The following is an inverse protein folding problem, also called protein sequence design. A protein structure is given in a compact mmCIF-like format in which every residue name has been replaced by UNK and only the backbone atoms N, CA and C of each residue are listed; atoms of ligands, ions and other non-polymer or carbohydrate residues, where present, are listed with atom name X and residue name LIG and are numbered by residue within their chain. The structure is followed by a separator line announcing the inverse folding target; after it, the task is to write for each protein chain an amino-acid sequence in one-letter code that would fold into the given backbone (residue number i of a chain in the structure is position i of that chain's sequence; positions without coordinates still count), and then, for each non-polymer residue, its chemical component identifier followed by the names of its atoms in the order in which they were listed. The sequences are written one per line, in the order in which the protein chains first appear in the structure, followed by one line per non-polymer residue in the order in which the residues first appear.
data_IF_254405401175
#
_entry.id   IF_254405401175
#
_cell.length_a   1.000
_cell.length_b   1.000
_cell.length_c   1.000
_cell.angle_alpha   90.00
_cell.angle_beta   90.00
_cell.angle_gamma   90.00
#
_symmetry.space_group_name_H-M   'P 1'
#
loop_
_entity.id
_entity.type
_entity.pdbx_description
1 polymer ?
#
# COMPACT_ATOMS: atom_id res chain seq x y z
N UNK A 1 21.58 33.48 10.23
CA UNK A 1 20.33 33.04 9.89
C UNK A 1 20.13 32.41 8.61
N UNK A 2 19.90 33.06 7.58
CA UNK A 2 19.78 32.91 6.31
C UNK A 2 20.73 31.08 6.00
N UNK A 3 21.71 30.96 6.08
CA UNK A 3 22.78 29.61 6.35
C UNK A 3 21.86 28.40 6.73
N UNK A 4 21.65 28.95 8.15
CA UNK A 4 21.40 27.94 9.00
C UNK A 4 19.96 27.31 8.88
N UNK A 5 19.17 28.24 8.45
CA UNK A 5 17.97 28.05 7.62
C UNK A 5 18.04 27.18 6.41
N UNK A 6 18.88 27.47 5.50
CA UNK A 6 19.31 26.76 4.17
C UNK A 6 19.70 25.34 4.58
N UNK A 7 20.97 25.10 5.47
CA UNK A 7 21.14 23.79 6.10
C UNK A 7 20.48 22.85 6.49
N UNK A 8 19.35 23.94 7.54
CA UNK A 8 18.18 22.99 8.30
C UNK A 8 17.37 22.17 7.00
N UNK A 9 16.74 22.89 5.72
CA UNK A 9 16.11 23.04 4.92
C UNK A 9 16.67 21.47 4.09
N UNK A 10 17.84 21.45 3.45
CA UNK A 10 18.72 20.83 2.92
C UNK A 10 18.85 19.30 4.14
N UNK A 11 19.11 19.58 5.15
CA UNK A 11 18.91 18.34 5.96
C UNK A 11 17.61 17.52 5.95
N UNK A 12 16.41 18.55 6.69
CA UNK A 12 15.41 18.25 6.12
C UNK A 12 14.73 17.41 4.92
N UNK A 13 15.61 17.94 3.88
CA UNK A 13 15.17 16.69 2.66
C UNK A 13 16.23 15.45 2.33
N UNK A 14 17.48 15.84 2.98
CA UNK A 14 18.16 14.39 2.97
C UNK A 14 18.20 13.82 4.19
N UNK A 15 17.38 13.96 5.09
CA UNK A 15 16.39 13.24 6.09
C UNK A 15 15.17 12.87 6.13
N UNK A 16 14.41 13.76 4.69
CA UNK A 16 13.26 13.26 4.30
C UNK A 16 13.25 11.49 4.12
N UNK A 17 12.13 10.91 4.98
CA UNK A 17 12.47 9.42 5.14
C UNK A 17 12.97 8.51 4.23
N UNK A 18 14.01 7.94 3.90
CA UNK A 18 14.00 6.33 3.27
C UNK A 18 12.89 5.90 4.31
N UNK A 19 11.38 6.09 3.88
CA UNK A 19 10.19 5.45 4.27
C UNK A 19 10.31 4.60 2.92
N UNK A 20 10.89 3.26 3.33
CA UNK A 20 10.42 2.48 2.25
C UNK A 20 8.70 2.30 2.26
N UNK A 21 8.76 1.28 1.34
CA UNK A 21 7.14 1.16 0.78
C UNK A 21 6.24 0.91 2.13
N UNK A 22 5.23 1.44 2.24
CA UNK A 22 4.37 0.89 3.37
C UNK A 22 3.24 -0.07 2.55
N UNK A 23 3.06 -1.32 3.70
CA UNK A 23 2.44 -2.19 3.14
C UNK A 23 1.46 -2.81 5.01
N UNK A 24 0.46 -3.49 4.50
CA UNK A 24 -0.26 -3.88 4.91
C UNK A 24 0.40 -5.22 5.80
N UNK A 25 0.86 -5.85 7.15
CA UNK A 25 0.99 -6.82 7.35
C UNK A 25 0.17 -7.72 8.74
N UNK A 26 0.01 -8.86 8.07
CA UNK A 26 -0.83 -9.83 9.26
C UNK A 26 -1.06 -11.67 8.86
N UNK A 27 -1.06 -12.56 9.52
CA UNK A 27 -1.21 -13.47 9.19
C UNK A 27 -3.11 -13.85 9.84
N UNK A 28 -4.13 -13.88 9.40
CA UNK A 28 -4.98 -13.93 9.93
C UNK A 28 -6.15 -14.52 8.85
N UNK A 29 -7.40 -15.37 9.90
CA UNK A 29 -8.27 -15.81 9.05
C UNK A 29 -9.61 -14.71 7.91
N UNK A 30 -9.50 -13.65 9.07
CA UNK A 30 -10.08 -12.53 8.96
C UNK A 30 -9.43 -11.06 7.84
N UNK A 31 -9.83 -11.04 6.49
CA UNK A 31 -9.06 -10.20 5.97
C UNK A 31 -9.01 -8.82 6.64
N UNK A 32 -10.63 -8.69 7.19
CA UNK A 32 -10.96 -6.88 7.79
C UNK A 32 -10.02 -6.94 8.76
N UNK A 33 -9.53 -8.10 9.64
CA UNK A 33 -8.80 -7.41 10.43
C UNK A 33 -7.25 -7.01 10.46
N UNK A 34 -6.96 -7.22 9.11
CA UNK A 34 -5.76 -6.85 8.58
C UNK A 34 -5.10 -5.62 8.37
N UNK A 35 -5.16 -4.86 9.36
CA UNK A 35 -4.91 -3.36 9.30
C UNK A 35 -3.79 -2.42 9.70
N UNK A 36 -3.21 -3.68 9.92
CA UNK A 36 -1.57 -2.70 10.58
C UNK A 36 -0.53 -2.46 9.84
N UNK A 37 -0.07 -1.57 9.48
CA UNK A 37 0.82 -1.00 8.37
C UNK A 37 2.49 -1.32 8.98
N UNK A 38 3.40 -1.38 8.17
CA UNK A 38 4.84 -1.92 8.12
C UNK A 38 5.53 -0.74 7.34
N UNK A 39 6.49 -0.57 7.66
CA UNK A 39 7.55 -0.12 6.67
C UNK A 39 8.45 -0.90 5.92
N UNK A 40 8.36 -1.62 4.70
CA UNK A 40 9.41 -2.12 4.21
C UNK A 40 10.70 -2.18 4.49
N UNK A 41 11.63 -2.91 4.97
CA UNK A 41 13.18 -2.87 4.35
C UNK A 41 13.67 -2.21 3.27
N UNK A 42 14.61 -2.33 2.81
CA UNK A 42 15.29 -2.18 2.40
C UNK A 42 15.31 -3.48 0.75
N UNK A 43 15.37 -3.27 0.02
CA UNK A 43 15.07 -4.17 -1.42
C UNK A 43 13.63 -4.87 -1.35
N UNK A 44 13.19 -4.49 -0.39
CA UNK A 44 11.14 -5.29 -0.40
C UNK A 44 10.66 -4.46 -1.28
N UNK A 45 10.91 -4.09 -2.89
CA UNK A 45 9.49 -2.82 -3.52
C UNK A 45 8.41 -3.50 -3.81
N UNK A 46 7.41 -4.79 -3.20
CA UNK A 46 6.44 -5.12 -3.26
C UNK A 46 5.71 -5.33 -1.95
N UNK A 47 4.05 -4.71 -1.94
CA UNK A 47 3.61 -5.75 -1.09
C UNK A 47 3.18 -6.68 -2.03
N UNK A 48 2.43 -8.09 -1.08
CA UNK A 48 2.02 -9.52 -1.10
C UNK A 48 0.78 -9.40 -0.07
N UNK A 49 -0.15 -10.55 -1.22
CA UNK A 49 -1.43 -11.35 -0.56
C UNK A 49 -1.16 -12.19 -0.95
N UNK A 50 -1.43 -13.37 -0.16
CA UNK A 50 -1.24 -14.56 -0.19
C UNK A 50 -2.41 -15.11 0.46
N UNK A 51 -3.27 -16.07 0.13
CA UNK A 51 -4.34 -17.16 0.46
C UNK A 51 -4.23 -18.34 0.59
N UNK A 52 -3.47 -18.30 1.91
CA UNK A 52 -3.13 -20.51 2.30
C UNK A 52 -4.53 -20.82 2.10
N UNK A 53 -4.36 -22.35 2.60
CA UNK A 53 -5.35 -22.93 2.71
C UNK A 53 -6.44 -22.57 3.62
N UNK A 54 -7.42 -23.25 3.92
CA UNK A 54 -8.62 -22.69 5.08
C UNK A 54 -8.59 -21.31 4.96
N UNK A 55 -9.07 -20.92 4.38
CA UNK A 55 -8.90 -18.95 3.86
C UNK A 55 -8.11 -18.18 4.83
N UNK A 56 -7.25 -18.54 5.06
CA UNK A 56 -5.70 -17.78 5.72
C UNK A 56 -5.33 -16.84 4.76
N UNK A 57 -5.46 -15.69 5.17
CA UNK A 57 -4.76 -14.42 4.29
C UNK A 57 -3.56 -14.24 5.05
N UNK A 58 -2.56 -14.16 4.28
CA UNK A 58 -1.57 -13.67 5.05
C UNK A 58 -0.63 -12.18 3.49
N UNK A 59 -0.81 -11.10 4.40
CA UNK A 59 -0.14 -9.62 3.80
C UNK A 59 1.49 -9.41 4.41
N UNK A 60 2.26 -8.85 3.63
CA UNK A 60 3.85 -8.91 4.02
C UNK A 60 4.12 -7.75 3.25
N UNK A 61 5.69 -7.40 2.91
CA UNK A 61 6.57 -6.99 1.98
C UNK A 61 7.27 -8.10 1.16
N UNK A 62 7.21 -7.77 0.23
CA UNK A 62 7.56 -9.13 -0.78
C UNK A 62 8.95 -8.07 -1.52
N UNK A 63 9.75 -9.05 -2.30
CA UNK A 63 10.81 -8.54 -2.96
C UNK A 63 9.96 -8.59 -4.45
N UNK A 64 10.49 -8.02 -5.70
CA UNK A 64 9.70 -8.23 -6.96
C UNK A 64 10.32 -9.07 -7.72
N UNK A 65 11.70 -9.72 -7.39
CA UNK A 65 11.76 -11.25 -7.75
C UNK A 65 11.05 -12.33 -7.44
N UNK A 66 10.77 -12.43 -6.21
CA UNK A 66 9.52 -13.46 -5.49
C UNK A 66 8.50 -13.80 -6.11
N UNK A 67 7.96 -12.23 -6.07
CA UNK A 67 6.54 -12.21 -6.72
C UNK A 67 6.20 -12.44 -8.88
N UNK A 68 7.58 -12.74 -9.40
CA UNK A 68 8.00 -13.11 -10.52
C UNK A 68 7.54 -14.53 -11.00
N UNK A 69 8.57 -15.33 -9.69
CA UNK A 69 8.76 -16.72 -9.78
C UNK A 69 7.96 -17.65 -9.31
N UNK A 70 7.07 -16.84 -8.39
CA UNK A 70 5.87 -17.41 -8.52
C UNK A 70 4.52 -18.07 -8.81
N UNK A 71 4.70 -19.21 -9.71
CA UNK A 71 3.74 -20.30 -10.47
C UNK A 71 2.74 -20.30 -9.42
N UNK A 72 2.66 -20.25 -8.31
CA UNK A 72 1.74 -19.92 -7.74
C UNK A 72 0.46 -19.04 -7.59
N UNK A 73 -0.74 -19.69 -7.81
CA UNK A 73 -1.94 -19.03 -8.19
C UNK A 73 -2.72 -18.00 -7.07
N UNK A 74 -2.21 -18.49 -5.91
CA UNK A 74 -2.35 -17.88 -4.76
C UNK A 74 -1.76 -16.41 -4.42
N UNK A 75 -0.47 -15.80 -4.75
CA UNK A 75 0.07 -14.91 -4.44
C UNK A 75 -0.15 -13.36 -5.72
N UNK A 76 -0.42 -12.80 -4.67
CA UNK A 76 -0.85 -11.20 -5.16
C UNK A 76 0.08 -10.16 -4.95
N UNK A 77 1.39 -9.88 -6.48
CA UNK A 77 1.76 -8.46 -5.51
C UNK A 77 1.21 -7.19 -6.16
N UNK A 78 1.44 -6.14 -5.40
CA UNK A 78 1.17 -4.71 -5.96
C UNK A 78 2.72 -3.82 -5.87
N UNK A 79 2.67 -2.50 -6.35
CA UNK A 79 4.05 -1.80 -5.97
C UNK A 79 2.56 -0.16 -5.33
N UNK A 80 3.30 0.33 -4.86
CA UNK A 80 2.88 1.57 -3.86
C UNK A 80 2.19 1.17 -2.29
N UNK A 81 2.40 2.12 -1.61
CA UNK A 81 1.86 2.09 -0.31
C UNK A 81 0.44 1.74 -0.46
N UNK A 82 0.62 0.40 0.78
CA UNK A 82 -0.73 -0.40 1.31
C UNK A 82 -1.47 -0.62 -0.01
N UNK A 83 -0.76 -0.64 -1.32
CA UNK A 83 -1.87 -1.76 -2.12
C UNK A 83 -2.17 -2.99 -2.31
N UNK A 84 -1.73 -3.64 -1.17
CA UNK A 84 -2.20 -5.03 -0.66
C UNK A 84 -3.50 -4.79 0.24
N UNK A 85 -3.97 -3.56 0.54
CA UNK A 85 -5.46 -3.22 1.24
C UNK A 85 -6.21 -4.52 0.81
N UNK A 86 -7.02 -4.69 1.45
CA UNK A 86 -8.92 -5.18 0.78
C UNK A 86 -9.37 -4.66 -0.11
N UNK A 87 -9.26 -4.84 -1.39
CA UNK A 87 -10.38 -5.41 -2.27
C UNK A 87 -11.59 -5.85 -1.60
N UNK A 88 -12.01 -5.57 -0.85
CA UNK A 88 -13.91 -6.10 -0.49
C UNK A 88 -14.60 -4.87 -0.41
N UNK A 89 -15.08 -3.96 -1.20
CA UNK A 89 -16.10 -3.28 -1.51
C UNK A 89 -15.89 -2.66 -2.32
N UNK A 90 -17.16 -3.43 -2.90
CA UNK A 90 -17.25 -3.17 -4.62
C UNK A 90 -17.70 -1.86 -5.23
N UNK A 91 -17.24 -1.41 -6.34
CA UNK A 91 -17.84 -0.49 -7.15
C UNK A 91 -18.78 0.41 -6.70
N UNK A 92 -18.37 1.40 -6.06
CA UNK A 92 -19.75 2.04 -5.38
C UNK A 92 -18.62 4.04 -5.19
N UNK A 93 -17.61 3.93 -5.17
CA UNK A 93 -16.42 4.64 -5.49
C UNK A 93 -16.68 5.89 -7.05
N UNK A 94 -16.67 5.38 -7.40
CA UNK A 94 -17.18 5.72 -9.22
C UNK A 94 -18.69 6.58 -9.48
N UNK A 95 -19.52 5.54 -8.79
CA UNK A 95 -20.76 5.95 -8.49
C UNK A 95 -21.26 7.56 -8.27
N UNK A 96 -20.40 7.73 -6.79
CA UNK A 96 -20.88 9.06 -5.81
C UNK A 96 -20.55 9.97 -6.58
N UNK A 97 -19.25 10.11 -7.29
CA UNK A 97 -18.76 11.31 -8.16
C UNK A 97 -19.56 12.00 -8.91
N UNK A 98 -19.73 11.11 -9.53
CA UNK A 98 -20.72 11.65 -11.01
C UNK A 98 -21.70 12.25 -10.52
N UNK A 99 -22.64 12.11 -9.94
CA UNK A 99 -24.04 12.92 -9.44
C UNK A 99 -23.71 14.25 -8.78
N UNK A 100 -22.64 14.54 -7.99
CA UNK A 100 -22.25 15.37 -7.31
C UNK A 100 -21.30 16.53 -8.63
N UNK A 101 -20.87 16.21 -9.60
CA UNK A 101 -20.59 16.71 -10.83
C UNK A 101 -21.71 17.57 -11.72
N UNK A 102 -22.71 17.17 -11.47
CA UNK A 102 -23.99 17.36 -12.23
C UNK A 102 -24.85 18.64 -11.74
N UNK A 103 -24.87 18.10 -10.30
CA UNK A 103 -25.47 19.51 -9.60
C UNK A 103 -24.38 20.67 -9.73
N UNK A 104 -23.18 20.27 -9.68
CA UNK A 104 -22.26 21.74 -9.74
C UNK A 104 -22.34 22.94 -11.16
N UNK A 105 -23.09 21.77 -12.05
CA UNK A 105 -23.31 22.53 -13.88
C UNK A 105 -24.95 22.83 -13.64
N UNK A 106 -25.37 22.55 -13.03
CA UNK A 106 -27.06 22.90 -12.92
C UNK A 106 -27.32 24.27 -11.65
N UNK A 107 -26.11 24.72 -10.86
CA UNK A 107 -26.33 25.90 -10.19
C UNK A 107 -25.53 27.00 -10.56
#
# INVERSE_FOLDING_TARGET
MRLCVSLGIICMMLIGAVCGLQCFTCWSANPGSCTHVWDCAENYDRCSTSIVAENLITKECMRSDMCNNVDSVSVRCCAGDLCNGAKHTGVLVPLLLMPIAIITLFI
#
